data_IF_847518307881
#
_entry.id   IF_847518307881
#
_cell.length_a   1.000
_cell.length_b   1.000
_cell.length_c   1.000
_cell.angle_alpha   90.00
_cell.angle_beta   90.00
_cell.angle_gamma   90.00
#
_symmetry.space_group_name_H-M   'P 1'
#
loop_
_entity.id
_entity.type
_entity.pdbx_description
1 polymer ?
#
# COMPACT_ATOMS: atom_id res chain seq x y z
N UNK A 1 29.70 7.03 -9.15
CA UNK A 1 29.79 7.29 -7.94
C UNK A 1 29.11 6.14 -7.34
N UNK A 2 29.96 5.26 -6.35
CA UNK A 2 29.11 4.22 -4.94
C UNK A 2 28.02 4.80 -4.36
N UNK A 3 26.79 4.85 -4.68
CA UNK A 3 25.88 5.47 -3.72
C UNK A 3 26.35 5.24 -1.94
N UNK A 4 26.47 5.59 -0.88
CA UNK A 4 26.88 4.91 -0.18
C UNK A 4 25.46 4.35 0.66
N UNK A 5 26.14 2.88 1.13
CA UNK A 5 24.95 2.28 1.26
C UNK A 5 24.63 2.43 2.41
N UNK A 6 23.28 3.04 3.11
CA UNK A 6 22.86 3.28 4.26
C UNK A 6 23.16 2.04 5.20
N UNK A 7 23.23 2.07 6.68
CA UNK A 7 23.77 0.98 7.56
C UNK A 7 22.40 0.76 8.06
N UNK A 8 21.87 -0.58 8.84
CA UNK A 8 20.62 -0.29 9.37
C UNK A 8 20.30 0.65 10.46
N UNK A 9 21.26 0.80 11.59
CA UNK A 9 20.97 1.75 12.06
C UNK A 9 20.65 3.19 11.62
N UNK A 10 21.31 3.74 10.28
CA UNK A 10 21.03 5.10 10.09
C UNK A 10 19.35 4.70 9.14
N UNK A 11 19.27 3.44 8.51
CA UNK A 11 17.67 3.46 8.36
C UNK A 11 16.55 3.42 9.53
N UNK A 12 17.01 2.83 10.73
CA UNK A 12 16.49 3.27 11.92
C UNK A 12 16.07 4.49 12.18
N UNK A 13 16.82 5.36 12.19
CA UNK A 13 16.87 6.66 12.68
C UNK A 13 16.02 7.46 11.63
N UNK A 14 16.21 7.05 10.32
CA UNK A 14 15.47 8.12 9.16
C UNK A 14 14.25 7.36 9.28
N UNK A 15 13.63 6.29 9.72
CA UNK A 15 11.99 5.88 9.47
C UNK A 15 11.78 6.08 10.77
N UNK A 16 12.61 6.34 11.75
CA UNK A 16 11.98 6.99 12.99
C UNK A 16 11.41 8.34 13.53
N UNK A 17 12.55 9.03 12.33
CA UNK A 17 12.24 10.67 12.86
C UNK A 17 10.96 10.97 11.40
N UNK A 18 11.18 10.02 10.56
CA UNK A 18 9.63 10.18 9.82
C UNK A 18 8.10 9.64 10.32
N UNK A 19 7.96 8.62 11.39
CA UNK A 19 7.40 8.47 11.97
C UNK A 19 7.07 9.23 12.98
N UNK A 20 7.88 9.83 14.24
CA UNK A 20 8.24 10.44 14.82
C UNK A 20 6.78 11.93 14.52
N UNK A 21 7.30 12.75 13.25
CA UNK A 21 7.27 13.48 12.63
C UNK A 21 5.82 13.71 11.94
N UNK A 22 5.15 12.61 11.48
CA UNK A 22 3.99 12.25 11.49
C UNK A 22 3.06 11.98 12.54
N UNK A 23 3.43 11.18 13.34
CA UNK A 23 2.75 10.76 15.04
C UNK A 23 1.84 12.17 15.17
N UNK A 24 2.37 13.37 15.68
CA UNK A 24 1.68 14.03 16.26
C UNK A 24 0.27 14.64 15.60
N UNK A 25 0.59 14.51 14.24
CA UNK A 25 -0.44 14.97 12.93
C UNK A 25 -1.33 14.45 13.20
N UNK A 26 -1.73 13.03 13.64
CA UNK A 26 -2.63 11.35 13.21
C UNK A 26 -3.23 11.19 14.62
N UNK A 27 -2.28 11.04 15.53
CA UNK A 27 -2.73 10.15 17.28
C UNK A 27 -3.50 11.85 17.67
N UNK A 28 -4.70 11.58 17.91
CA UNK A 28 -5.41 12.00 18.89
C UNK A 28 -4.56 11.86 20.17
N UNK A 29 -5.03 13.25 20.81
CA UNK A 29 -4.44 14.27 22.29
C UNK A 29 -4.71 12.98 23.39
N UNK A 30 -5.88 12.17 23.52
CA UNK A 30 -6.18 10.97 24.37
C UNK A 30 -5.29 10.06 24.43
N UNK A 31 -4.70 9.84 22.94
CA UNK A 31 -3.93 8.64 22.82
C UNK A 31 -2.30 9.06 23.35
N UNK A 32 -1.81 10.19 22.89
CA UNK A 32 -0.77 11.04 22.66
C UNK A 32 -0.14 11.71 24.54
N UNK A 33 -1.64 11.98 25.18
CA UNK A 33 -1.43 12.21 26.55
C UNK A 33 -1.84 10.73 27.37
N UNK A 34 -1.87 10.10 27.28
CA UNK A 34 -2.77 9.13 27.94
C UNK A 34 -1.60 8.48 29.03
N UNK A 35 -1.86 8.78 30.65
CA UNK A 35 -1.76 8.58 31.77
C UNK A 35 -0.55 7.68 31.95
N UNK A 36 -0.28 6.10 31.19
CA UNK A 36 0.91 5.15 30.89
C UNK A 36 1.66 5.42 30.26
N UNK A 37 2.51 6.35 29.77
CA UNK A 37 2.86 6.46 28.23
C UNK A 37 4.39 6.37 28.92
N UNK A 38 4.88 6.81 30.30
CA UNK A 38 6.26 6.49 30.52
C UNK A 38 6.22 5.36 31.25
N UNK A 39 5.42 4.27 31.78
CA UNK A 39 5.15 3.02 31.57
C UNK A 39 5.72 2.11 30.36
N UNK A 40 5.63 2.56 28.80
CA UNK A 40 5.30 1.78 28.10
C UNK A 40 6.48 0.97 27.71
N UNK A 41 7.13 1.44 28.13
CA UNK A 41 9.10 0.74 27.36
C UNK A 41 9.19 1.60 26.38
N UNK A 42 8.51 1.05 25.09
CA UNK A 42 8.80 2.01 23.73
C UNK A 42 7.95 2.78 23.85
N UNK A 43 7.98 4.21 22.85
CA UNK A 43 6.69 5.01 22.37
C UNK A 43 6.21 4.35 21.37
N UNK A 44 4.77 5.11 20.42
CA UNK A 44 3.82 4.36 19.86
C UNK A 44 5.22 4.61 18.44
N UNK A 45 5.79 5.92 18.35
CA UNK A 45 6.45 6.03 17.06
C UNK A 45 7.95 4.79 16.69
N UNK A 46 8.32 4.37 17.98
CA UNK A 46 9.62 2.97 17.89
C UNK A 46 8.32 1.64 17.31
N UNK A 47 7.48 1.34 18.49
CA UNK A 47 6.74 0.71 17.37
C UNK A 47 6.45 0.73 16.56
N UNK A 48 5.57 1.72 15.89
CA UNK A 48 5.22 1.82 14.65
C UNK A 48 6.88 1.65 13.63
N UNK A 49 7.57 2.14 14.15
CA UNK A 49 8.86 2.45 13.35
C UNK A 49 9.60 0.63 13.15
N UNK A 50 9.24 -0.08 14.09
CA UNK A 50 9.89 -1.56 14.62
C UNK A 50 8.59 -2.29 13.39
N UNK A 51 7.41 -1.85 13.20
CA UNK A 51 6.59 -2.24 12.21
C UNK A 51 6.56 -2.39 10.99
N UNK A 52 7.37 -1.39 10.55
CA UNK A 52 7.87 -0.48 9.24
C UNK A 52 9.11 -1.67 9.10
N UNK A 53 10.07 -1.35 9.80
CA UNK A 53 11.57 -2.03 9.28
C UNK A 53 11.09 -3.84 8.89
N UNK A 54 9.82 -3.96 9.95
CA UNK A 54 9.86 -5.84 9.62
C UNK A 54 9.54 -5.85 8.69
N UNK A 55 7.95 -4.91 8.35
CA UNK A 55 7.36 -5.17 6.43
C UNK A 55 8.83 -4.94 5.75
N UNK A 56 9.12 -4.15 5.73
CA UNK A 56 10.00 -3.35 4.85
C UNK A 56 11.42 -4.81 4.43
N UNK A 57 11.63 -5.54 5.47
CA UNK A 57 12.83 -6.17 5.38
C UNK A 57 12.14 -7.54 5.17
N UNK A 58 10.79 -7.43 4.81
CA UNK A 58 10.71 -8.66 4.41
C UNK A 58 10.54 -9.85 5.32
N UNK A 59 10.44 -9.63 6.28
CA UNK A 59 10.56 -10.54 7.58
C UNK A 59 9.22 -11.04 8.39
N UNK A 60 8.86 -12.29 7.45
CA UNK A 60 7.84 -13.19 7.85
C UNK A 60 7.69 -13.23 9.43
N UNK A 61 8.53 -13.48 9.95
CA UNK A 61 8.26 -14.07 11.10
C UNK A 61 8.66 -12.82 12.57
N UNK A 62 7.37 -12.10 12.91
CA UNK A 62 7.67 -11.47 14.29
C UNK A 62 8.85 -11.42 15.36
N UNK A 63 8.75 -13.55 15.34
CA UNK A 63 9.83 -13.73 16.81
C UNK A 63 11.57 -13.74 16.10
N UNK A 64 11.39 -14.02 14.85
CA UNK A 64 12.92 -13.70 14.25
C UNK A 64 13.32 -12.51 14.29
N UNK A 65 12.39 -11.28 13.92
CA UNK A 65 12.75 -10.20 14.02
C UNK A 65 12.93 -9.35 15.23
N UNK A 66 12.22 -9.57 16.12
CA UNK A 66 12.15 -9.39 17.55
C UNK A 66 13.86 -9.71 18.26
N UNK A 67 14.02 -11.19 17.95
CA UNK A 67 15.37 -11.33 18.39
C UNK A 67 16.39 -10.77 17.93
N UNK A 68 16.49 -10.59 16.72
CA UNK A 68 17.26 -9.34 15.83
C UNK A 68 17.36 -8.05 16.55
N UNK A 69 16.52 -7.65 17.06
CA UNK A 69 16.13 -6.25 17.08
C UNK A 69 16.97 -6.35 18.37
N UNK A 70 16.74 -7.36 19.97
CA UNK A 70 17.18 -7.35 21.22
C UNK A 70 18.39 -7.59 21.03
N UNK A 71 19.09 -8.99 19.80
CA UNK A 71 20.49 -8.71 20.07
C UNK A 71 21.06 -7.34 19.19
N UNK A 72 20.95 -7.36 18.41
CA UNK A 72 22.24 -6.31 17.80
C UNK A 72 21.60 -4.69 17.61
N UNK A 73 20.10 -4.47 17.90
CA UNK A 73 19.69 -3.31 18.07
C UNK A 73 19.31 -2.66 19.16
N UNK A 74 19.46 -3.26 20.47
CA UNK A 74 19.07 -3.15 21.75
C UNK A 74 19.21 -1.22 22.50
N UNK A 75 20.53 -1.42 21.93
CA UNK A 75 20.95 0.42 21.92
C UNK A 75 20.14 1.40 21.51
N UNK A 76 19.49 1.14 20.10
CA UNK A 76 18.51 1.72 19.55
C UNK A 76 17.45 2.19 20.33
N UNK A 77 16.65 0.79 20.90
CA UNK A 77 15.75 0.34 21.47
C UNK A 77 16.05 0.07 23.10
N UNK A 78 16.37 0.97 24.24
CA UNK A 78 16.55 0.29 25.48
C UNK A 78 14.98 0.39 25.74
N UNK A 79 14.22 0.16 25.72
CA UNK A 79 12.94 -0.13 26.62
C UNK A 79 12.42 -0.71 25.86
N UNK A 80 12.96 -1.95 24.76
CA UNK A 80 12.16 -2.47 24.02
C UNK A 80 11.70 -3.95 25.31
N UNK A 81 10.19 -3.93 24.50
CA UNK A 81 8.86 -4.75 25.59
C UNK A 81 9.57 -6.25 24.89
N UNK A 82 8.59 -7.30 25.57
CA UNK A 82 8.62 -8.58 25.14
C UNK A 82 7.64 -8.90 23.81
N UNK A 83 8.15 -9.65 23.19
CA UNK A 83 7.40 -9.62 21.76
C UNK A 83 5.68 -9.68 21.81
N UNK A 84 5.42 -10.54 22.81
CA UNK A 84 3.93 -10.21 22.85
C UNK A 84 3.10 -8.82 23.27
N UNK A 85 3.71 -8.33 23.93
CA UNK A 85 3.41 -6.59 24.29
C UNK A 85 3.29 -5.92 23.06
N UNK A 86 4.77 -6.01 22.71
CA UNK A 86 5.24 -5.62 20.85
C UNK A 86 3.77 -6.17 19.95
N UNK A 87 3.35 -7.45 19.83
CA UNK A 87 2.16 -8.06 18.82
C UNK A 87 1.21 -6.64 19.18
N UNK A 88 0.88 -7.36 20.64
CA UNK A 88 -0.67 -6.05 20.82
C UNK A 88 -0.40 -4.95 20.71
N UNK A 89 0.43 -4.27 21.26
CA UNK A 89 0.77 -3.05 20.68
C UNK A 89 0.81 -2.38 19.07
N UNK A 90 1.46 -3.11 18.34
CA UNK A 90 1.45 -3.12 16.78
C UNK A 90 -0.28 -3.12 16.13
N UNK A 91 -1.04 -4.15 16.70
CA UNK A 91 -2.94 -4.13 16.39
C UNK A 91 -3.45 -2.84 17.16
N UNK A 92 -2.90 -2.50 18.14
CA UNK A 92 -3.98 -1.38 19.09
C UNK A 92 -3.43 0.03 18.10
N UNK A 93 -1.94 -0.23 17.69
CA UNK A 93 -1.55 0.98 16.96
C UNK A 93 -2.45 1.40 14.98
N UNK A 94 -3.33 -0.03 15.02
CA UNK A 94 -3.50 0.21 13.91
C UNK A 94 -4.18 1.16 13.11
N UNK A 95 -5.12 1.46 13.85
CA UNK A 95 -5.94 3.04 13.77
C UNK A 95 -4.88 4.51 13.43
N UNK A 96 -3.77 4.39 14.36
CA UNK A 96 -2.59 5.65 13.79
C UNK A 96 -1.91 5.21 12.84
N UNK A 97 -1.81 3.98 12.00
CA UNK A 97 -0.62 3.77 11.12
C UNK A 97 -1.67 4.06 10.05
N UNK A 98 -2.83 3.48 10.27
CA UNK A 98 -3.95 4.01 9.19
C UNK A 98 -4.11 5.12 8.68
N UNK A 99 -4.04 6.27 9.62
CA UNK A 99 -4.29 7.62 9.21
C UNK A 99 -3.04 8.23 8.84
N UNK A 100 -1.70 7.65 8.96
CA UNK A 100 -0.46 7.82 9.06
C UNK A 100 -0.23 7.63 7.14
N UNK A 101 -0.18 6.48 7.03
CA UNK A 101 -0.81 6.18 5.52
C UNK A 101 -2.02 7.31 4.86
N UNK A 102 -2.69 6.76 5.40
CA UNK A 102 -3.89 8.60 4.88
C UNK A 102 -3.21 9.46 4.82
N UNK A 103 -2.27 9.79 5.69
CA UNK A 103 -1.55 11.70 5.41
C UNK A 103 -0.64 11.60 4.51
N UNK A 104 0.56 10.81 4.44
CA UNK A 104 0.78 9.85 2.72
C UNK A 104 0.80 10.26 1.46
N UNK A 105 -0.54 9.41 1.97
CA UNK A 105 -1.31 8.98 0.07
C UNK A 105 -1.70 10.22 -0.15
N UNK A 106 -2.54 11.28 0.58
CA UNK A 106 -3.03 12.86 0.24
C UNK A 106 -2.12 13.75 0.02
N UNK A 107 -1.12 13.47 0.59
CA UNK A 107 0.25 14.80 0.49
C UNK A 107 0.73 13.98 -1.14
N UNK A 108 0.82 12.98 -1.69
CA UNK A 108 1.47 12.48 -2.74
C UNK A 108 0.32 12.74 -4.02
N UNK A 109 -0.89 12.40 -3.25
CA UNK A 109 -2.08 12.73 -4.00
C UNK A 109 -2.23 14.33 -5.06
N UNK A 110 -2.22 15.13 -4.13
CA UNK A 110 -1.99 16.42 -4.58
C UNK A 110 -1.24 16.94 -5.91
N UNK A 111 0.20 15.63 -5.74
CA UNK A 111 1.27 15.97 -6.58
C UNK A 111 1.83 15.62 -7.91
N UNK A 112 -0.03 14.33 -7.84
CA UNK A 112 0.28 13.78 -8.87
C UNK A 112 -0.88 13.91 -10.53
N UNK A 113 0.33 14.25 -11.07
CA UNK A 113 0.13 14.43 -12.45
C UNK A 113 -1.21 13.54 -13.40
N UNK A 114 -1.35 12.59 -13.14
CA UNK A 114 -2.14 11.03 -13.47
C UNK A 114 -1.94 10.00 -12.35
N UNK A 115 -3.11 9.13 -12.39
CA UNK A 115 -3.21 8.16 -11.69
C UNK A 115 -3.47 6.96 -12.43
N UNK A 116 -3.06 6.15 -12.03
CA UNK A 116 -3.15 4.54 -12.09
C UNK A 116 -4.01 3.92 -11.00
N UNK A 117 -5.47 2.84 -11.97
CA UNK A 117 -5.77 1.87 -11.18
C UNK A 117 -5.54 0.28 -10.93
N UNK A 118 -5.35 0.04 -10.66
CA UNK A 118 -5.32 -2.27 -10.67
C UNK A 118 -5.49 -2.27 -9.62
N UNK A 119 -5.46 -3.89 -9.77
CA UNK A 119 -6.23 -5.10 -8.47
C UNK A 119 -4.84 -6.04 -8.29
N UNK A 120 -4.15 -6.46 -6.94
CA UNK A 120 -3.83 -7.78 -7.18
C UNK A 120 -4.19 -8.56 -6.17
N UNK A 121 -4.61 -10.08 -5.79
CA UNK A 121 -5.03 -10.72 -4.86
C UNK A 121 -3.78 -10.42 -3.61
N UNK A 122 -4.71 -11.30 -2.60
CA UNK A 122 -4.30 -10.98 -1.09
C UNK A 122 -4.65 -12.60 -0.93
N UNK A 123 -3.78 -13.58 -0.60
CA UNK A 123 -4.02 -14.87 -0.64
C UNK A 123 -4.02 -15.57 0.99
N UNK A 124 -5.09 -15.95 1.40
CA UNK A 124 -5.57 -16.38 2.96
C UNK A 124 -4.80 -17.51 2.57
N UNK A 125 -5.74 -18.76 1.73
CA UNK A 125 -5.59 -20.17 1.48
C UNK A 125 -5.65 -20.24 -0.09
N UNK A 126 -4.60 -21.40 -0.10
CA UNK A 126 -4.67 -21.82 -1.75
C UNK A 126 -6.04 -23.02 -2.29
N UNK A 127 -6.02 -23.37 -3.54
CA UNK A 127 -6.95 -24.24 -4.01
C UNK A 127 -5.96 -25.61 -3.88
N UNK A 128 -5.94 -27.00 -3.03
CA UNK A 128 -7.25 -27.40 -2.75
C UNK A 128 -7.67 -26.99 -1.30
N UNK A 129 -6.72 -26.42 -0.44
CA UNK A 129 -6.78 -26.47 1.12
C UNK A 129 -7.83 -25.68 1.68
N UNK A 130 -8.43 -24.35 0.43
CA UNK A 130 -9.60 -23.41 1.12
C UNK A 130 -10.68 -24.71 1.61
N UNK A 131 -10.73 -25.46 1.01
CA UNK A 131 -12.00 -26.39 1.39
C UNK A 131 -12.05 -27.32 2.85
N UNK A 132 -10.58 -27.80 3.09
CA UNK A 132 -10.76 -28.27 4.46
C UNK A 132 -10.01 -27.31 5.40
N UNK A 133 -9.87 -25.99 4.99
CA UNK A 133 -9.42 -24.90 5.90
C UNK A 133 -11.16 -24.80 6.78
N UNK A 134 -11.06 -24.37 8.16
CA UNK A 134 -11.95 -23.86 9.05
C UNK A 134 -11.45 -22.52 8.59
N UNK A 135 -11.74 -21.85 7.52
CA UNK A 135 -11.16 -20.89 7.84
C UNK A 135 -12.19 -19.84 8.83
N UNK A 136 -11.20 -19.56 9.72
CA UNK A 136 -12.11 -18.24 10.82
C UNK A 136 -12.33 -16.43 10.14
N UNK A 137 -11.83 -17.12 8.71
CA UNK A 137 -11.77 -15.53 8.51
C UNK A 137 -12.94 -15.28 7.44
N UNK A 138 -13.90 -14.53 7.99
CA UNK A 138 -15.14 -14.28 7.21
C UNK A 138 -14.57 -13.05 6.57
N UNK A 139 -15.81 -12.96 5.47
CA UNK A 139 -15.56 -12.11 4.47
C UNK A 139 -14.19 -12.39 3.74
N UNK A 140 -13.36 -13.48 3.90
CA UNK A 140 -12.80 -14.34 2.69
C UNK A 140 -13.43 -14.81 2.37
N UNK A 141 -13.21 -14.60 0.39
CA UNK A 141 -13.83 -15.14 -0.67
C UNK A 141 -13.11 -16.06 -1.31
N UNK A 142 -13.56 -16.48 -2.83
CA UNK A 142 -12.91 -17.52 -3.51
C UNK A 142 -12.63 -16.35 -4.72
N UNK A 143 -11.61 -16.31 -5.53
CA UNK A 143 -11.35 -15.55 -6.29
C UNK A 143 -10.57 -16.09 -7.48
N UNK A 144 -9.98 -15.97 -8.55
CA UNK A 144 -9.35 -16.01 -9.58
C UNK A 144 -8.18 -15.60 -10.03
N UNK A 145 -7.12 -15.66 -10.02
CA UNK A 145 -5.81 -15.22 -10.35
C UNK A 145 -5.54 -15.17 -11.69
N UNK A 146 -5.86 -14.54 -12.66
CA UNK A 146 -5.55 -14.89 -14.09
C UNK A 146 -4.26 -15.10 -14.00
N UNK A 147 -3.50 -14.48 -13.72
CA UNK A 147 -1.56 -14.20 -13.54
C UNK A 147 -1.47 -16.15 -13.47
N UNK A 148 -1.70 -16.17 -12.17
CA UNK A 148 -1.26 -17.82 -11.49
C UNK A 148 -2.13 -18.92 -12.26
N UNK A 149 -3.52 -18.52 -13.02
CA UNK A 149 -4.60 -19.49 -13.24
C UNK A 149 -4.96 -20.50 -12.49
N UNK A 150 -5.04 -19.89 -11.13
CA UNK A 150 -5.70 -20.79 -9.89
C UNK A 150 -6.79 -19.71 -9.19
N UNK A 151 -7.50 -20.80 -8.52
CA UNK A 151 -8.66 -20.52 -8.02
C UNK A 151 -7.57 -19.90 -6.54
N UNK A 152 -8.12 -19.05 -5.50
CA UNK A 152 -7.36 -18.87 -4.70
C UNK A 152 -8.62 -18.09 -3.76
N UNK A 153 -8.58 -18.31 -2.25
CA UNK A 153 -9.45 -17.98 -0.73
C UNK A 153 -8.89 -16.40 -0.61
N UNK A 154 -9.25 -15.42 -0.51
CA UNK A 154 -8.77 -14.04 0.60
C UNK A 154 -9.65 -13.04 0.27
N UNK A 155 -8.51 -11.94 -0.16
CA UNK A 155 -9.04 -10.27 -0.94
C UNK A 155 -8.46 -10.42 -1.56
N UNK A 156 -8.86 -9.13 -2.52
CA UNK A 156 -7.91 -8.05 -3.49
C UNK A 156 -7.27 -6.75 -3.13
N UNK A 157 -6.83 -6.89 -3.44
CA UNK A 157 -6.13 -5.24 -3.09
C UNK A 157 -5.98 -4.10 -4.26
N UNK A 158 -7.02 -3.19 -4.29
CA UNK A 158 -7.25 -2.49 -5.59
C UNK A 158 -6.35 -1.33 -4.97
N UNK A 159 -5.76 -0.67 -5.86
CA UNK A 159 -4.71 0.58 -5.63
C UNK A 159 -4.75 1.77 -6.78
N UNK A 160 -5.14 3.00 -6.09
CA UNK A 160 -4.95 4.29 -7.17
C UNK A 160 -3.27 4.53 -7.11
N UNK A 161 -2.51 4.56 -7.99
CA UNK A 161 -1.07 4.76 -7.92
C UNK A 161 -0.24 6.03 -8.90
N UNK A 162 0.18 7.03 -8.16
CA UNK A 162 0.08 8.31 -8.89
C UNK A 162 1.42 8.07 -10.35
N UNK A 163 1.92 8.59 -10.74
CA UNK A 163 2.98 8.55 -12.30
C UNK A 163 4.05 8.19 -11.33
N UNK A 164 4.49 9.09 -10.04
CA UNK A 164 5.72 8.66 -9.33
C UNK A 164 5.87 7.53 -9.10
N UNK A 165 4.95 7.04 -8.64
CA UNK A 165 4.59 5.93 -7.91
C UNK A 165 4.06 5.58 -6.55
N UNK A 166 4.10 6.93 -6.06
CA UNK A 166 3.36 6.81 -4.85
C UNK A 166 1.98 6.01 -4.65
N UNK A 167 1.88 5.73 -4.03
CA UNK A 167 0.06 5.31 -3.33
C UNK A 167 -0.41 5.96 -2.88
N UNK A 168 -1.77 6.67 -3.53
CA UNK A 168 -2.74 7.68 -3.55
C UNK A 168 -4.40 7.23 -2.95
N UNK A 169 -3.88 5.77 -3.18
CA UNK A 169 -5.64 5.26 -2.34
C UNK A 169 -5.89 3.76 -2.34
N UNK A 170 -6.18 2.89 -1.70
CA UNK A 170 -6.30 1.59 -1.17
C UNK A 170 -7.86 1.06 -1.37
N UNK A 171 -7.86 0.31 -1.42
CA UNK A 171 -9.50 -0.58 -1.22
C UNK A 171 -9.01 -2.40 -0.98
N UNK A 172 -9.16 -2.88 0.57
CA UNK A 172 -9.28 -4.17 0.23
C UNK A 172 -10.61 -5.00 0.84
N UNK A 173 -11.24 -5.15 -0.68
CA UNK A 173 -12.27 -6.34 -1.39
C UNK A 173 -12.49 -7.40 -0.98
N UNK A 174 -13.54 -8.74 -0.26
CA UNK A 174 -13.56 -9.89 -0.88
C UNK A 174 -12.84 -10.38 -1.90
N UNK A 175 -12.50 -11.33 -2.39
CA UNK A 175 -12.00 -11.93 -4.02
C UNK A 175 -12.85 -12.05 -4.73
N UNK A 176 -14.28 -12.22 -4.39
CA UNK A 176 -15.55 -12.57 -5.28
C UNK A 176 -15.53 -10.81 -6.04
N UNK A 177 -15.78 -9.78 -5.32
CA UNK A 177 -15.96 -8.46 -5.47
C UNK A 177 -15.22 -8.05 -6.84
N UNK A 178 -16.31 -7.65 -7.64
CA UNK A 178 -15.68 -6.73 -9.43
C UNK A 178 -14.77 -5.85 -9.38
N UNK A 179 -13.80 -6.29 -9.89
CA UNK A 179 -13.03 -5.25 -9.81
C UNK A 179 -13.63 -3.79 -10.20
N UNK A 180 -15.16 -3.66 -11.47
CA UNK A 180 -15.75 -2.76 -11.42
C UNK A 180 -16.27 -1.88 -10.01
N UNK A 181 -17.13 -3.05 -9.64
CA UNK A 181 -17.76 -1.99 -8.51
C UNK A 181 -17.25 -1.55 -7.43
N UNK A 182 -15.50 -1.47 -7.23
CA UNK A 182 -14.35 -1.22 -6.58
C UNK A 182 -14.18 -0.10 -7.06
N UNK A 183 -13.74 -0.31 -8.29
CA UNK A 183 -13.57 1.03 -8.88
C UNK A 183 -14.40 2.12 -9.51
N UNK A 184 -15.69 1.53 -8.78
CA UNK A 184 -16.50 2.72 -9.14
C UNK A 184 -16.93 3.77 -7.78
N UNK A 185 -16.77 3.28 -6.65
CA UNK A 185 -16.41 3.77 -5.45
C UNK A 185 -15.33 4.28 -5.43
N UNK A 186 -14.11 3.83 -5.47
CA UNK A 186 -12.54 4.51 -5.59
C UNK A 186 -12.79 6.31 -6.42
N UNK A 187 -13.62 5.62 -7.48
CA UNK A 187 -13.28 6.58 -8.83
C UNK A 187 -14.60 8.03 -8.19
N UNK A 188 -15.36 7.56 -7.53
CA UNK A 188 -16.23 8.39 -7.00
C UNK A 188 -15.71 8.98 -5.97
N UNK A 189 -14.58 8.69 -4.62
CA UNK A 189 -14.17 9.01 -3.86
C UNK A 189 -13.15 10.16 -4.46
N UNK A 190 -12.32 10.25 -5.24
CA UNK A 190 -11.38 10.14 -5.98
C UNK A 190 -11.60 11.87 -6.83
N UNK A 191 -13.01 12.11 -7.47
CA UNK A 191 -13.58 13.02 -8.12
C UNK A 191 -13.77 13.96 -7.00
N UNK A 192 -14.70 13.31 -5.94
CA UNK A 192 -14.95 14.10 -4.65
C UNK A 192 -13.78 14.92 -4.01
N UNK A 193 -12.94 14.26 -4.05
CA UNK A 193 -11.32 14.30 -2.97
C UNK A 193 -10.82 15.61 -4.28
N UNK A 194 -10.72 15.47 -5.40
CA UNK A 194 -10.84 16.57 -6.30
C UNK A 194 -11.71 17.95 -6.21
N UNK A 195 -12.36 17.62 -6.48
CA UNK A 195 -13.64 18.87 -6.24
C UNK A 195 -13.53 19.78 -4.83
N UNK A 196 -12.99 19.35 -3.90
CA UNK A 196 -12.56 19.80 -2.51
C UNK A 196 -11.30 20.39 -2.59
N UNK A 197 -10.40 20.49 -3.60
CA UNK A 197 -9.05 21.09 -3.76
C UNK A 197 -8.87 22.03 -4.88
N UNK A 198 -9.64 23.09 -5.43
CA UNK A 198 -10.28 23.32 -6.66
C UNK A 198 -8.45 24.19 -6.84
N UNK A 199 -8.22 24.86 -5.35
CA UNK A 199 -6.94 25.27 -5.64
C UNK A 199 -5.69 24.96 -6.68
N UNK A 200 -5.72 23.65 -6.50
CA UNK A 200 -4.51 22.51 -6.82
C UNK A 200 -4.91 21.97 -8.15
N UNK A 201 -5.82 21.79 -9.13
CA UNK A 201 -6.76 21.26 -9.76
C UNK A 201 -7.30 22.40 -10.73
N UNK A 202 -7.07 23.40 -11.87
CA UNK A 202 -7.83 23.71 -12.88
C UNK A 202 -8.63 22.82 -13.62
N UNK A 203 -7.87 21.87 -13.71
CA UNK A 203 -8.47 20.33 -14.73
C UNK A 203 -8.63 18.94 -13.93
N UNK A 204 -9.28 17.98 -14.05
CA UNK A 204 -9.56 16.57 -13.35
C UNK A 204 -8.47 16.25 -14.02
N UNK A 205 -7.99 15.54 -12.99
CA UNK A 205 -6.78 14.17 -13.50
C UNK A 205 -7.03 13.08 -13.98
N UNK A 206 -6.54 12.64 -15.54
CA UNK A 206 -6.69 11.38 -16.04
C UNK A 206 -6.32 10.17 -14.94
N UNK A 207 -7.23 9.03 -15.39
CA UNK A 207 -6.94 7.87 -14.39
C UNK A 207 -6.53 6.74 -15.59
N UNK A 208 -5.45 6.13 -15.64
CA UNK A 208 -5.54 5.15 -16.08
C UNK A 208 -5.86 3.63 -15.71
N UNK A 209 -6.41 2.57 -16.75
CA UNK A 209 -6.86 1.14 -16.01
C UNK A 209 -6.42 0.50 -17.15
N UNK A 210 -6.66 -0.91 -17.08
CA UNK A 210 -6.72 -1.80 -18.05
C UNK A 210 -7.77 -2.29 -18.41
N UNK A 211 -8.10 -3.10 -19.64
CA UNK A 211 -9.33 -3.82 -19.95
C UNK A 211 -10.32 -4.09 -19.20
N UNK A 212 -9.87 -4.66 -17.94
CA UNK A 212 -10.76 -5.00 -16.66
C UNK A 212 -11.69 -4.06 -16.84
N UNK A 213 -11.39 -2.73 -16.22
CA UNK A 213 -12.29 -2.40 -16.64
C UNK A 213 -13.03 -1.18 -17.41
N UNK A 214 -13.22 -1.71 -18.20
CA UNK A 214 -13.80 -1.28 -19.22
C UNK A 214 -15.62 -1.13 -19.48
N UNK A 215 -16.25 0.22 -19.47
CA UNK A 215 -17.18 0.26 -19.03
C UNK A 215 -17.65 1.80 -19.27
N UNK A 216 -18.79 2.33 -20.56
CA UNK A 216 -18.89 3.65 -20.33
C UNK A 216 -19.93 4.01 -19.58
N UNK A 217 -20.54 3.40 -18.43
CA UNK A 217 -21.24 3.87 -17.56
C UNK A 217 -20.06 4.45 -16.32
N UNK A 218 -18.87 3.53 -16.14
CA UNK A 218 -17.81 4.39 -15.53
C UNK A 218 -16.88 5.59 -15.72
N UNK A 219 -16.65 5.80 -17.57
CA UNK A 219 -16.57 6.58 -18.14
C UNK A 219 -17.26 8.07 -17.67
N UNK A 220 -18.68 7.60 -17.98
CA UNK A 220 -19.67 8.71 -17.70
C UNK A 220 -19.82 9.30 -16.53
N UNK A 221 -19.57 7.86 -15.40
CA UNK A 221 -19.43 8.53 -14.03
C UNK A 221 -18.16 9.47 -13.95
N UNK A 222 -17.34 8.77 -13.84
CA UNK A 222 -16.06 9.81 -13.99
C UNK A 222 -16.15 11.35 -14.80
N UNK A 223 -16.29 11.36 -15.58
CA UNK A 223 -16.49 12.61 -16.61
C UNK A 223 -17.49 13.25 -15.90
N UNK A 224 -18.39 12.87 -15.59
CA UNK A 224 -19.69 13.80 -15.13
C UNK A 224 -19.24 14.66 -13.34
N UNK A 225 -18.27 13.91 -12.70
CA UNK A 225 -17.10 14.65 -11.70
C UNK A 225 -16.17 15.28 -11.81
N UNK A 226 -15.56 15.40 -13.25
CA UNK A 226 -14.39 16.21 -13.67
C UNK A 226 -13.40 15.77 -13.77
N UNK A 227 -13.85 14.08 -13.91
CA UNK A 227 -12.12 13.28 -14.05
C UNK A 227 -12.35 12.90 -15.77
N UNK A 228 -11.34 11.95 -15.98
CA UNK A 228 -11.11 11.61 -17.02
C UNK A 228 -10.60 9.73 -16.80
N UNK A 229 -11.20 9.03 -16.91
CA UNK A 229 -10.86 7.46 -17.19
C UNK A 229 -10.42 7.15 -18.50
N UNK A 230 -9.30 6.32 -18.23
CA UNK A 230 -8.64 6.31 -19.22
C UNK A 230 -8.08 4.52 -19.65
N UNK A 231 -8.34 4.38 -20.28
CA UNK A 231 -8.20 2.26 -20.43
C UNK A 231 -7.47 2.18 -21.81
N UNK A 232 -7.01 0.91 -21.66
CA UNK A 232 -6.22 0.03 -22.83
C UNK A 232 -7.69 0.00 -24.17
N UNK A 233 -7.00 0.51 -25.66
CA UNK A 233 -8.11 -0.07 -26.31
C UNK A 233 -8.33 -1.59 -26.58
N UNK A 234 -9.43 -2.12 -26.79
CA UNK A 234 -9.79 -3.74 -26.68
C UNK A 234 -8.99 -4.16 -28.25
N UNK A 235 -8.23 -5.20 -28.35
CA UNK A 235 -7.82 -5.57 -29.50
C UNK A 235 -9.09 -5.83 -30.30
N UNK A 236 -8.85 -4.92 -31.46
CA UNK A 236 -9.76 -5.11 -32.93
C UNK A 236 -9.27 -6.26 -33.42
N UNK A 237 -10.18 -7.58 -33.81
CA UNK A 237 -10.07 -8.45 -34.90
C UNK A 237 -9.29 -8.03 -36.42
N UNK A 238 -9.46 -6.88 -36.41
CA UNK A 238 -8.77 -5.81 -37.79
C UNK A 238 -7.22 -5.50 -37.06
N UNK A 239 -6.95 -5.56 -38.07
CA UNK A 239 -5.29 -4.80 -37.79
C UNK A 239 -5.21 -3.50 -37.39
N UNK A 240 -4.73 -3.19 -36.12
CA UNK A 240 -5.05 -1.46 -35.59
C UNK A 240 -3.76 -0.57 -36.52
N UNK A 241 -4.55 0.76 -36.75
CA UNK A 241 -3.87 1.62 -37.50
C UNK A 241 -2.70 1.83 -36.90
N UNK A 242 -1.29 2.36 -37.29
CA UNK A 242 -0.02 2.71 -36.65
C UNK A 242 -0.83 3.93 -35.50
N UNK A 243 -1.27 5.02 -35.85
CA UNK A 243 -2.11 5.75 -34.55
C UNK A 243 -2.43 4.99 -33.23
N UNK A 244 -3.03 3.61 -33.50
CA UNK A 244 -4.08 2.97 -32.59
C UNK A 244 -2.81 2.36 -32.05
N UNK A 245 -1.92 1.91 -32.63
CA UNK A 245 -0.47 0.91 -31.80
C UNK A 245 0.36 1.82 -31.13
N UNK A 246 0.87 3.30 -31.83
CA UNK A 246 1.23 4.36 -31.14
C UNK A 246 0.65 4.30 -29.57
N UNK A 247 -0.51 4.71 -29.69
CA UNK A 247 -1.18 5.00 -28.10
C UNK A 247 -1.10 4.05 -27.08
N UNK A 248 -1.99 2.67 -27.97
CA UNK A 248 -1.58 1.42 -26.83
C UNK A 248 -0.17 1.31 -26.12
N UNK A 249 0.92 1.52 -26.91
CA UNK A 249 2.06 2.10 -26.80
C UNK A 249 2.48 2.55 -25.75
N UNK A 250 1.95 4.10 -26.01
CA UNK A 250 2.28 5.08 -24.91
C UNK A 250 1.11 4.85 -23.59
N UNK A 251 -0.29 4.03 -23.40
CA UNK A 251 -0.99 3.63 -22.50
C UNK A 251 -0.47 2.28 -22.07
N UNK A 252 0.47 1.79 -22.29
CA UNK A 252 0.79 0.66 -21.56
C UNK A 252 2.70 1.09 -20.68
N UNK A 253 2.97 1.91 -21.36
CA UNK A 253 4.35 2.26 -20.73
C UNK A 253 3.49 3.51 -19.59
N UNK A 254 2.83 3.94 -19.70
CA UNK A 254 2.36 4.90 -18.72
C UNK A 254 1.96 3.68 -16.97
N UNK A 255 1.30 2.82 -17.82
CA UNK A 255 0.77 1.86 -16.80
C UNK A 255 1.43 1.09 -15.86
N UNK A 256 2.99 0.73 -16.53
CA UNK A 256 4.01 -0.05 -16.74
C UNK A 256 4.27 0.55 -15.11
N UNK A 257 4.32 1.69 -14.44
CA UNK A 257 3.92 2.36 -13.32
C UNK A 257 3.08 1.53 -12.22
N UNK A 258 1.91 1.32 -12.30
CA UNK A 258 1.03 0.55 -11.30
C UNK A 258 1.90 -0.73 -10.94
N UNK A 259 1.68 -1.45 -12.16
CA UNK A 259 2.88 -2.85 -12.33
C UNK A 259 3.82 -3.24 -11.75
N UNK A 260 4.62 -2.22 -11.80
CA UNK A 260 6.07 -1.69 -11.00
C UNK A 260 5.89 -1.39 -9.52
N UNK A 261 4.60 -1.05 -8.96
CA UNK A 261 4.38 -0.69 -7.63
C UNK A 261 4.11 -2.13 -7.23
N UNK A 262 2.76 -2.87 -7.76
CA UNK A 262 2.84 -4.06 -7.36
C UNK A 262 3.84 -5.38 -7.55
N UNK A 263 4.57 -5.34 -8.21
CA UNK A 263 5.98 -5.85 -8.20
C UNK A 263 6.96 -6.02 -7.35
N UNK A 264 7.10 -4.63 -6.79
CA UNK A 264 7.85 -4.27 -5.50
C UNK A 264 6.85 -4.85 -4.04
N UNK A 265 5.71 -4.38 -4.00
CA UNK A 265 5.04 -4.67 -2.88
C UNK A 265 4.66 -6.47 -3.09
N UNK A 266 4.84 -7.10 -4.15
CA UNK A 266 4.80 -8.86 -3.65
C UNK A 266 6.28 -9.14 -3.31
N UNK A 267 7.69 -8.62 -4.51
CA UNK A 267 9.06 -9.11 -4.34
C UNK A 267 9.64 -8.54 -2.82
N UNK A 268 9.31 -7.15 -2.31
CA UNK A 268 10.20 -6.91 -1.12
C UNK A 268 8.65 -6.62 -0.25
N UNK A 269 7.66 -6.50 0.01
CA UNK A 269 6.97 -6.90 1.00
C UNK A 269 6.50 -7.96 1.35
N UNK A 270 6.17 -9.06 0.14
CA UNK A 270 5.43 -10.31 0.05
C UNK A 270 3.60 -9.87 0.45
N UNK A 271 3.32 -8.72 -0.49
CA UNK A 271 1.55 -8.76 -0.02
C UNK A 271 0.79 -9.35 -0.39
N UNK A 272 1.16 -10.17 -1.35
CA UNK A 272 0.17 -11.82 -1.32
C UNK A 272 0.29 -12.53 -0.55
N UNK A 273 1.10 -13.19 0.46
CA UNK A 273 0.75 -13.89 1.73
C UNK A 273 0.92 -13.01 2.92
N UNK A 274 -0.16 -12.86 3.58
CA UNK A 274 -0.12 -12.34 4.91
C UNK A 274 0.08 -13.22 6.03
N UNK A 275 -0.17 -14.22 5.81
CA UNK A 275 0.30 -15.04 6.71
C UNK A 275 -0.89 -14.95 7.72
N UNK A 276 -2.37 -14.08 7.83
CA UNK A 276 -3.06 -13.93 8.96
C UNK A 276 -4.43 -15.14 9.01
N UNK A 277 -4.57 -14.71 10.36
CA UNK A 277 -5.95 -15.78 10.53
C UNK A 277 -6.64 -15.20 10.50
N UNK A 278 -7.38 -14.19 10.46
CA UNK A 278 -8.17 -13.24 11.15
C UNK A 278 -8.56 -11.98 10.12
N UNK A 279 -9.29 -11.37 9.59
CA UNK A 279 -9.76 -10.17 9.19
C UNK A 279 -8.86 -8.98 9.42
N UNK A 280 -8.92 -9.12 10.80
CA UNK A 280 -7.97 -7.49 11.36
C UNK A 280 -6.51 -7.86 11.06
N UNK A 281 -6.18 -9.54 11.29
CA UNK A 281 -4.83 -9.63 10.97
C UNK A 281 -4.35 -9.25 9.60
N UNK A 282 -5.22 -9.76 8.52
CA UNK A 282 -5.11 -9.22 6.93
C UNK A 282 -4.89 -7.68 6.85
N UNK A 283 -5.50 -6.85 7.35
CA UNK A 283 -5.97 -5.54 7.46
C UNK A 283 -4.59 -4.90 8.22
N UNK A 284 -4.41 -5.31 9.87
CA UNK A 284 -3.27 -4.79 10.35
C UNK A 284 -1.50 -5.18 9.23
N UNK A 285 -1.69 -6.26 8.45
CA UNK A 285 -0.39 -6.70 7.70
C UNK A 285 -0.47 -5.69 6.70
N UNK A 286 -1.71 -5.74 5.72
CA UNK A 286 -1.15 -4.65 4.83
C UNK A 286 -1.73 -3.20 4.87
N UNK A 287 -2.22 -2.89 5.90
CA UNK A 287 -1.93 -1.23 6.14
C UNK A 287 -0.27 -1.34 6.79
N UNK A 288 0.17 -1.86 7.42
CA UNK A 288 1.86 -1.87 7.67
C UNK A 288 2.17 -1.66 6.23
N UNK A 289 2.24 -3.06 5.89
CA UNK A 289 2.91 -3.20 4.41
C UNK A 289 2.99 -2.10 3.17
N UNK A 290 1.74 -1.15 3.37
CA UNK A 290 1.66 -0.25 2.57
C UNK A 290 2.34 0.85 2.82
N UNK A 291 1.83 1.29 4.23
CA UNK A 291 2.51 2.15 5.23
C UNK A 291 4.58 2.31 5.36
N UNK A 292 5.31 0.66 5.26
CA UNK A 292 6.42 1.10 5.24
C UNK A 292 6.93 0.64 3.40
N UNK A 293 5.76 0.75 2.55
CA UNK A 293 5.86 1.00 1.35
C UNK A 293 6.07 2.57 1.05
N UNK A 294 5.57 3.53 1.34
CA UNK A 294 4.46 4.97 1.67
C UNK A 294 5.94 5.86 2.32
N UNK A 295 6.44 5.35 3.89
CA UNK A 295 7.71 5.84 4.49
C UNK A 295 8.91 5.18 3.87
N UNK A 296 9.41 3.81 3.52
CA UNK A 296 10.10 3.95 2.91
C UNK A 296 10.33 4.62 1.34
N UNK A 297 9.04 5.71 0.52
CA UNK A 297 9.13 6.20 -0.34
C UNK A 297 9.83 7.68 -0.24
N UNK A 298 8.79 8.16 1.50
CA UNK A 298 9.00 9.39 1.40
C UNK A 298 10.85 9.79 1.99
N UNK A 299 11.17 8.49 2.46
CA UNK A 299 12.83 8.44 3.19
C UNK A 299 13.68 8.42 1.77
N UNK A 300 13.30 7.86 0.66
CA UNK A 300 14.43 8.18 -0.47
C UNK A 300 14.06 9.09 -1.52
N UNK A 301 12.95 9.92 -1.33
CA UNK A 301 12.48 11.07 -2.06
C UNK A 301 13.69 12.42 -0.68
N UNK A 302 13.33 12.14 0.57
CA UNK A 302 14.47 12.80 1.40
C UNK A 302 16.25 12.41 1.03
N UNK A 303 16.03 11.48 0.61
CA UNK A 303 17.76 11.07 0.46
C UNK A 303 18.19 11.50 -1.28
N UNK A 304 17.52 12.10 -1.66
CA UNK A 304 17.28 12.47 -3.47
C UNK A 304 17.36 11.51 -4.10
N UNK A 305 16.92 10.37 -4.27
CA UNK A 305 16.81 9.21 -4.56
C UNK A 305 15.53 8.54 -5.31
N UNK A 306 14.97 8.13 -6.22
CA UNK A 306 13.84 7.59 -7.10
C UNK A 306 12.92 7.34 -5.69
N UNK A 307 11.67 7.55 -5.34
CA UNK A 307 10.85 7.14 -3.97
C UNK A 307 10.77 5.46 -4.47
N UNK A 308 10.69 5.24 -5.58
CA UNK A 308 10.06 3.51 -5.85
C UNK A 308 11.61 2.71 -5.69
N UNK A 309 12.59 3.12 -5.21
CA UNK A 309 13.95 2.70 -4.86
C UNK A 309 13.93 1.87 -3.94
N UNK A 310 13.07 1.06 -3.22
CA UNK A 310 12.68 0.16 -2.07
C UNK A 310 13.59 -0.73 -1.74
N UNK A 311 13.91 -1.65 -2.73
CA UNK A 311 14.76 -2.55 -2.53
C UNK A 311 16.01 -1.97 -1.88
N UNK A 312 16.73 -1.05 -2.76
CA UNK A 312 17.54 -0.53 -2.01
C UNK A 312 17.97 -0.34 -0.76
N UNK A 313 16.38 0.47 -0.26
CA UNK A 313 16.50 1.14 0.87
C UNK A 313 16.46 0.14 2.18
N UNK A 314 15.74 -0.98 2.17
CA UNK A 314 15.82 -1.99 2.88
C UNK A 314 16.73 -2.85 2.78
N UNK A 315 17.85 -3.33 2.15
CA UNK A 315 18.65 -4.09 2.45
C UNK A 315 19.64 -3.78 3.63
#
# INVERSE_FOLDING_TARGET
MIEPTLSTEELFLILYCIVDDLYPEVAPDWVRFRRSTDQMGLSDSEVITLSIMQEGRSNDSELSFHRVVEKDYLHLFPGLISRSRYHRRRKDLLGIQREMLRSLMNRFRLLAMWLSIDSAPITTAESPRWKSAQMSIWAAEAGFSPSKRQFFLGFRLHLLVSNTGAICDFVLSPANVGERDVAEHMLAVEADWQARQPSFFSEARPVLADNGYCGDWLKSLFGKNGGTLWYALRRSKKAASEGEAALRAWHRGLRARIESVFGSLEDQFQMEETRARSVWGVMTRVVAKLLAYMVGFLANEALGRPGTALKSLYR
#
